data_IF_878944319715
#
_entry.id   IF_878944319715
#
_cell.length_a   1.000
_cell.length_b   1.000
_cell.length_c   1.000
_cell.angle_alpha   90.00
_cell.angle_beta   90.00
_cell.angle_gamma   90.00
#
_symmetry.space_group_name_H-M   'P 1'
#
loop_
_entity.id
_entity.type
_entity.pdbx_description
1 polymer ?
#
# COMPACT_ATOMS: atom_id res chain seq x y z
N UNK A 1 -18.06 -48.60 47.63
CA UNK A 1 -17.14 -47.52 48.52
C UNK A 1 -16.03 -47.24 47.10
N UNK A 2 -16.10 -45.31 46.55
CA UNK A 2 -14.92 -45.28 46.10
C UNK A 2 -14.64 -45.61 44.97
N UNK A 3 -15.07 -44.70 43.56
CA UNK A 3 -14.51 -44.63 42.50
C UNK A 3 -13.41 -43.30 42.41
N UNK A 4 -11.86 -43.59 41.83
CA UNK A 4 -11.10 -41.98 42.01
C UNK A 4 -11.30 -41.76 40.38
N UNK A 5 -11.64 -40.29 40.03
CA UNK A 5 -11.77 -39.23 39.11
C UNK A 5 -10.52 -39.04 38.71
N UNK A 6 -10.09 -39.24 37.45
CA UNK A 6 -8.71 -38.21 37.07
C UNK A 6 -8.89 -36.74 37.11
N UNK A 7 -8.24 -36.04 37.13
CA UNK A 7 -8.00 -34.45 37.06
C UNK A 7 -8.19 -33.92 35.71
N UNK A 8 -9.23 -32.98 35.42
CA UNK A 8 -9.41 -32.11 34.42
C UNK A 8 -8.14 -30.90 34.20
N UNK A 9 -7.81 -31.33 32.95
CA UNK A 9 -6.09 -30.57 32.64
C UNK A 9 -6.98 -28.88 32.28
N UNK A 10 -6.34 -27.67 32.54
CA UNK A 10 -6.87 -26.12 32.83
C UNK A 10 -7.03 -25.96 30.85
N UNK A 11 -8.10 -25.74 30.44
CA UNK A 11 -8.19 -24.61 29.60
C UNK A 11 -7.20 -24.16 29.24
N UNK A 12 -6.57 -24.04 27.92
CA UNK A 12 -5.54 -22.86 28.03
C UNK A 12 -6.53 -21.85 27.17
N UNK A 13 -6.84 -20.69 27.52
CA UNK A 13 -7.77 -19.50 27.29
C UNK A 13 -6.94 -19.64 26.11
N UNK A 14 -7.12 -19.32 25.28
CA UNK A 14 -6.20 -19.14 23.34
C UNK A 14 -6.85 -17.39 23.73
N UNK A 15 -5.71 -16.77 23.96
CA UNK A 15 -5.61 -15.08 23.92
C UNK A 15 -6.04 -14.91 22.53
N UNK A 16 -7.49 -14.34 21.93
CA UNK A 16 -7.26 -13.63 20.50
C UNK A 16 -5.71 -13.14 20.06
N UNK A 17 -5.59 -13.68 18.74
CA UNK A 17 -4.50 -13.09 18.19
C UNK A 17 -4.72 -11.47 18.36
N UNK A 18 -4.06 -11.02 19.16
CA UNK A 18 -2.83 -9.48 18.78
C UNK A 18 -3.25 -9.42 17.62
N UNK A 19 -4.41 -8.20 17.61
CA UNK A 19 -4.58 -7.78 16.07
C UNK A 19 -3.23 -6.65 15.97
N UNK A 20 -2.20 -7.85 15.04
CA UNK A 20 -0.36 -7.87 14.62
C UNK A 20 -0.71 -6.24 13.93
N UNK A 21 -0.35 -5.37 14.68
CA UNK A 21 -0.16 -3.71 14.16
C UNK A 21 -0.32 -4.11 12.55
N UNK A 22 -1.46 -3.82 11.88
CA UNK A 22 -1.18 -3.75 10.40
C UNK A 22 0.22 -2.84 9.99
N UNK A 23 1.43 -3.45 9.27
CA UNK A 23 2.34 -2.50 9.21
C UNK A 23 1.78 -1.37 8.36
N UNK A 24 2.36 -0.28 9.23
CA UNK A 24 1.70 1.52 8.75
C UNK A 24 1.60 1.27 7.80
N UNK A 25 0.48 1.15 6.76
CA UNK A 25 0.22 1.20 5.36
C UNK A 25 1.16 2.34 5.13
N UNK A 26 2.10 2.10 4.24
CA UNK A 26 2.02 3.95 3.41
C UNK A 26 1.55 4.34 2.92
N UNK A 27 0.84 5.80 3.40
CA UNK A 27 0.01 6.18 2.74
C UNK A 27 0.94 6.79 1.52
N UNK A 28 0.20 7.26 0.26
CA UNK A 28 0.59 7.95 -0.37
C UNK A 28 1.75 9.08 -0.41
N UNK A 29 1.54 10.02 0.52
CA UNK A 29 2.41 10.71 0.59
C UNK A 29 3.66 10.36 1.59
N UNK A 30 3.55 9.30 2.25
CA UNK A 30 4.76 8.20 2.92
C UNK A 30 5.24 7.94 2.46
N UNK A 31 4.85 7.81 1.11
CA UNK A 31 5.62 7.12 -0.14
C UNK A 31 6.27 8.22 -0.91
N UNK A 32 5.60 9.05 -1.13
CA UNK A 32 6.10 10.18 -2.35
C UNK A 32 7.65 10.29 -1.50
N UNK A 33 7.35 11.03 0.05
CA UNK A 33 8.59 11.66 0.69
C UNK A 33 9.31 10.42 1.25
N UNK A 34 9.11 9.29 1.06
CA UNK A 34 10.75 7.83 1.06
C UNK A 34 10.86 8.29 -0.24
N UNK A 35 10.52 8.12 -1.37
CA UNK A 35 11.38 8.14 -2.81
C UNK A 35 11.40 9.36 -2.68
N UNK A 36 11.06 10.73 -2.02
CA UNK A 36 12.03 11.80 -2.52
C UNK A 36 13.06 11.94 -1.71
N UNK A 37 13.07 11.68 -0.56
CA UNK A 37 14.32 11.04 0.55
C UNK A 37 15.44 9.89 -0.35
N UNK A 38 14.79 9.13 -0.41
CA UNK A 38 15.83 7.87 -1.37
C UNK A 38 16.97 8.72 -2.27
N UNK A 39 18.04 8.03 -2.14
CA UNK A 39 19.04 8.12 -3.12
C UNK A 39 19.23 7.07 -3.73
N UNK A 40 18.72 5.88 -3.83
CA UNK A 40 18.64 4.93 -4.76
C UNK A 40 18.02 5.11 -6.64
N UNK A 41 17.51 6.20 -6.20
CA UNK A 41 17.38 6.64 -7.63
C UNK A 41 17.38 8.98 -7.80
N UNK A 42 18.27 8.15 -9.11
CA UNK A 42 18.93 9.65 -9.34
C UNK A 42 17.71 10.94 -10.00
N UNK A 43 17.96 11.72 -9.64
CA UNK A 43 17.00 13.28 -9.81
C UNK A 43 16.28 13.59 -10.98
N UNK A 44 16.80 12.51 -12.25
CA UNK A 44 15.69 12.81 -13.25
C UNK A 44 15.13 11.30 -13.03
N UNK A 45 14.95 10.20 -12.84
CA UNK A 45 14.16 8.80 -12.12
C UNK A 45 13.47 9.84 -11.44
N UNK A 46 13.60 10.07 -10.21
CA UNK A 46 12.71 11.05 -9.20
C UNK A 46 11.45 12.06 -9.93
N UNK A 47 12.05 12.90 -10.51
CA UNK A 47 11.11 13.99 -11.76
C UNK A 47 10.23 13.56 -12.36
N UNK A 48 10.59 12.31 -13.06
CA UNK A 48 9.93 11.26 -13.79
C UNK A 48 8.77 10.61 -13.19
N UNK A 49 9.42 9.72 -12.30
CA UNK A 49 8.36 9.10 -11.56
C UNK A 49 7.00 10.52 -10.70
N UNK A 50 7.45 11.47 -10.09
CA UNK A 50 6.80 12.65 -9.61
C UNK A 50 5.79 13.23 -10.63
N UNK A 51 5.91 12.75 -11.93
CA UNK A 51 5.52 13.25 -13.05
C UNK A 51 4.17 12.15 -13.87
N UNK A 52 5.01 11.04 -13.55
CA UNK A 52 4.12 9.74 -13.30
C UNK A 52 2.44 10.05 -12.46
N UNK A 53 3.31 9.75 -11.08
CA UNK A 53 2.12 9.97 -9.97
C UNK A 53 1.00 11.35 -9.96
N UNK A 54 1.81 12.27 -10.35
CA UNK A 54 0.35 13.72 -10.54
C UNK A 54 -0.24 13.13 -11.92
N UNK A 55 0.07 12.75 -12.85
CA UNK A 55 -0.92 12.25 -13.96
C UNK A 55 -2.02 11.32 -13.36
N UNK A 56 -1.33 10.16 -12.78
CA UNK A 56 -2.47 9.27 -12.79
C UNK A 56 -3.70 9.91 -11.42
N UNK A 57 -2.74 11.01 -10.61
CA UNK A 57 -3.66 11.54 -9.73
C UNK A 57 -4.39 12.16 -10.39
N UNK A 58 -4.09 13.28 -11.37
CA UNK A 58 -5.32 14.01 -12.25
C UNK A 58 -5.83 12.94 -12.74
N UNK A 59 -5.90 12.13 -13.12
CA UNK A 59 -6.95 10.80 -14.15
C UNK A 59 -7.76 10.53 -12.63
N UNK A 60 -7.31 9.63 -11.58
CA UNK A 60 -7.70 9.62 -10.35
C UNK A 60 -9.09 10.36 -10.13
N UNK A 61 -9.19 11.75 -10.01
CA UNK A 61 -9.54 13.05 -10.00
C UNK A 61 -10.61 13.26 -10.91
N UNK A 62 -10.01 13.32 -12.38
CA UNK A 62 -11.28 13.50 -13.41
C UNK A 62 -12.17 12.35 -13.61
N UNK A 63 -11.53 10.68 -13.05
CA UNK A 63 -12.05 9.92 -12.03
C UNK A 63 -13.05 10.67 -11.00
N UNK A 64 -13.41 10.64 -9.98
CA UNK A 64 -14.21 10.60 -9.33
C UNK A 64 -15.07 11.91 -9.09
N UNK A 65 -14.27 12.75 -9.91
CA UNK A 65 -15.23 14.20 -10.30
C UNK A 65 -16.03 13.85 -11.46
N UNK A 66 -16.58 12.23 -12.35
CA UNK A 66 -17.99 12.11 -13.33
C UNK A 66 -17.74 12.70 -14.66
N UNK A 67 -16.08 12.77 -15.03
CA UNK A 67 -15.88 13.23 -16.57
C UNK A 67 -15.95 11.79 -17.51
N UNK A 68 -16.06 12.26 -18.90
CA UNK A 68 -15.44 11.26 -19.45
C UNK A 68 -14.29 10.48 -19.03
N UNK A 69 -14.65 9.35 -19.04
CA UNK A 69 -13.12 8.53 -18.01
C UNK A 69 -12.82 7.38 -18.65
N UNK A 70 -11.42 7.24 -18.54
CA UNK A 70 -10.93 5.85 -18.70
C UNK A 70 -11.46 4.84 -17.29
N UNK A 71 -11.48 3.85 -17.70
CA UNK A 71 -12.43 2.58 -16.62
C UNK A 71 -11.61 2.60 -15.35
N UNK A 72 -12.10 2.45 -14.13
CA UNK A 72 -11.32 1.56 -12.72
C UNK A 72 -10.59 1.25 -13.11
N UNK A 73 -10.42 -0.15 -13.94
CA UNK A 73 -9.80 -0.96 -14.34
C UNK A 73 -8.30 -0.71 -15.03
N UNK A 74 -8.53 0.32 -16.04
CA UNK A 74 -7.70 1.34 -16.90
C UNK A 74 -6.62 2.06 -15.47
N UNK A 75 -7.10 2.61 -14.68
CA UNK A 75 -6.64 3.52 -13.58
C UNK A 75 -5.86 2.17 -12.96
N UNK A 76 -6.45 1.47 -12.76
CA UNK A 76 -5.56 0.17 -11.69
C UNK A 76 -4.37 -0.36 -12.11
N UNK A 77 -4.51 -0.46 -13.69
CA UNK A 77 -3.58 -1.02 -14.67
C UNK A 77 -2.23 -0.03 -14.79
N UNK A 78 -2.46 1.44 -14.73
CA UNK A 78 -1.62 2.05 -14.43
C UNK A 78 -1.14 2.76 -13.48
N UNK A 79 -2.02 2.50 -12.50
CA UNK A 79 -1.26 2.44 -10.80
C UNK A 79 -0.11 0.60 -10.78
N UNK A 80 -0.70 -0.24 -10.92
CA UNK A 80 0.15 -1.55 -10.94
C UNK A 80 1.20 -1.55 -11.61
N UNK A 81 1.85 -0.89 -13.21
CA UNK A 81 2.47 -0.92 -13.99
C UNK A 81 3.27 0.56 -13.20
N UNK A 82 2.77 1.43 -12.37
CA UNK A 82 3.67 2.41 -11.81
C UNK A 82 4.95 1.84 -10.99
N UNK A 83 3.92 0.88 -9.85
CA UNK A 83 4.51 0.37 -8.96
C UNK A 83 5.74 -0.77 -9.32
N UNK A 84 5.00 -0.99 -10.01
CA UNK A 84 6.25 -2.47 -10.88
C UNK A 84 7.20 -1.66 -11.34
N UNK A 85 7.32 -0.26 -12.01
CA UNK A 85 8.43 0.39 -12.01
C UNK A 85 9.27 1.21 -10.99
N UNK A 86 8.72 1.51 -9.93
CA UNK A 86 9.07 2.01 -8.99
C UNK A 86 9.72 0.63 -8.08
N UNK A 87 9.13 -0.24 -7.88
CA UNK A 87 9.94 -1.75 -6.91
C UNK A 87 11.17 -2.20 -8.01
N UNK A 88 11.07 -1.83 -9.29
CA UNK A 88 12.28 -2.75 -10.01
C UNK A 88 13.11 -1.70 -9.97
N UNK A 89 12.86 0.08 -9.63
CA UNK A 89 14.61 0.96 -9.45
C UNK A 89 14.65 0.74 -7.97
N UNK A 90 14.10 0.42 -7.21
CA UNK A 90 14.17 0.55 -5.54
C UNK A 90 15.17 -0.89 -5.26
N UNK A 91 14.52 -2.08 -6.41
CA UNK A 91 14.99 -3.54 -6.00
C UNK A 91 16.22 -3.62 -5.76
N UNK A 92 17.36 -2.75 -6.64
CA UNK A 92 19.05 -2.72 -6.35
C UNK A 92 19.61 -2.07 -4.98
N UNK A 93 18.95 -0.56 -4.80
CA UNK A 93 19.87 0.25 -4.35
C UNK A 93 18.71 0.76 -2.42
N UNK A 94 17.38 0.03 -2.45
CA UNK A 94 16.34 0.19 -1.75
C UNK A 94 15.38 -0.82 -1.49
N UNK A 95 15.77 -2.16 -1.08
CA UNK A 95 14.84 -3.63 -0.89
C UNK A 95 13.66 -3.62 0.23
N UNK A 96 14.29 -2.47 0.76
CA UNK A 96 13.44 -2.69 2.16
C UNK A 96 12.68 -1.34 1.96
N UNK A 97 12.45 -0.10 1.27
CA UNK A 97 11.39 0.34 0.89
C UNK A 97 10.69 -0.25 -0.56
N UNK A 98 11.42 -0.87 -1.54
CA UNK A 98 10.51 -1.37 -2.47
C UNK A 98 9.50 -2.72 -1.99
N UNK A 99 10.06 -3.69 -0.62
CA UNK A 99 9.35 -4.44 -0.11
C UNK A 99 8.10 -3.80 0.63
N UNK A 100 7.95 -2.46 1.13
CA UNK A 100 6.92 -1.69 2.02
C UNK A 100 6.07 -0.99 0.74
N UNK A 101 7.00 -0.91 -0.40
CA UNK A 101 5.68 -0.41 -1.46
C UNK A 101 4.97 -1.78 -2.21
N UNK A 102 5.35 -2.83 -2.03
CA UNK A 102 4.65 -3.75 -2.36
C UNK A 102 3.31 -4.31 -1.32
N UNK A 103 3.98 -4.20 -0.28
CA UNK A 103 3.57 -4.25 0.86
C UNK A 103 2.05 -3.34 0.52
N UNK A 104 2.33 -2.52 0.15
CA UNK A 104 1.19 -0.99 1.23
C UNK A 104 0.15 -0.97 -0.47
N UNK A 105 0.07 -2.18 -1.54
CA UNK A 105 -0.01 -1.47 -2.70
C UNK A 105 -1.50 -1.24 -2.82
N UNK A 106 -2.41 -2.29 -2.04
CA UNK A 106 -3.74 -2.80 -1.87
C UNK A 106 -4.34 -1.94 -0.93
N UNK A 107 -3.43 -1.03 0.18
CA UNK A 107 -3.85 -0.18 0.31
C UNK A 107 -3.99 1.16 -0.14
N UNK A 108 -3.20 1.40 -0.54
CA UNK A 108 -2.48 2.78 -1.61
C UNK A 108 -3.93 2.29 -2.64
N UNK A 109 -3.98 1.41 -3.14
CA UNK A 109 -5.11 0.94 -4.35
C UNK A 109 -6.60 1.26 -4.01
N UNK A 110 -6.45 0.71 -2.69
CA UNK A 110 -7.88 1.18 -1.66
C UNK A 110 -8.62 3.05 -1.20
N UNK A 111 -6.87 3.27 -1.17
CA UNK A 111 -7.32 4.84 -1.42
C UNK A 111 -7.59 5.32 -2.65
N UNK A 112 -6.71 5.52 -3.65
CA UNK A 112 -7.29 5.81 -4.86
C UNK A 112 -8.72 5.72 -5.49
N UNK A 113 -9.11 4.24 -5.29
CA UNK A 113 -9.96 3.93 -5.83
C UNK A 113 -11.41 4.61 -5.10
N UNK A 114 -10.90 5.00 -3.56
CA UNK A 114 -12.36 5.26 -3.31
C UNK A 114 -12.25 7.29 -3.55
N UNK A 115 -13.60 7.36 -3.95
CA UNK A 115 -13.30 9.15 -3.89
C UNK A 115 -13.18 9.75 -2.54
N UNK A 116 -13.80 8.73 -1.05
CA UNK A 116 -13.88 9.71 -0.11
C UNK A 116 -12.31 10.21 0.64
N UNK A 117 -12.15 8.95 0.01
CA UNK A 117 -10.44 8.78 1.25
C UNK A 117 -9.75 9.83 -0.28
N UNK A 118 -9.45 9.74 -1.50
CA UNK A 118 -9.00 10.24 -2.09
C UNK A 118 -9.45 11.66 -1.95
N UNK A 119 -10.18 11.99 -1.94
CA UNK A 119 -10.38 13.71 -1.32
C UNK A 119 -9.38 14.37 -0.15
N UNK A 120 -9.07 13.12 0.50
CA UNK A 120 -8.55 13.09 1.99
C UNK A 120 -6.87 13.31 1.84
N UNK A 121 -6.08 12.90 0.37
CA UNK A 121 -4.59 12.98 -0.05
C UNK A 121 -4.20 14.51 -0.48
#
# INVERSE_FOLDING_TARGET
>A
MHAPSPPAAPATAARPPAAAGAPPTLDLTALEQRLRDTHAIGIFTKLSLKNQVDDLLGQFKTFHNGGSKPPLAQLRQKFELLLLKVVTLLQDDDPSLAAAVSSSREAIWGVLSDPKKFANI
#
